data_IF_606661771486
#
_entry.id   IF_606661771486
#
_cell.length_a   1.000
_cell.length_b   1.000
_cell.length_c   1.000
_cell.angle_alpha   90.00
_cell.angle_beta   90.00
_cell.angle_gamma   90.00
#
_symmetry.space_group_name_H-M   'P 1'
#
loop_
_entity.id
_entity.type
_entity.pdbx_description
1 polymer ?
#
# COMPACT_ATOMS: atom_id res chain seq x y z
N UNK A 1 26.69 -0.49 37.26
CA UNK A 1 28.11 -0.90 36.80
C UNK A 1 28.64 -0.49 38.22
N UNK A 2 28.36 0.51 38.74
CA UNK A 2 29.65 0.90 39.94
C UNK A 2 29.43 0.13 41.04
N UNK A 3 28.95 -0.83 41.24
CA UNK A 3 28.64 -1.47 42.14
C UNK A 3 29.84 -2.95 42.17
N UNK A 4 30.30 -2.92 40.58
CA UNK A 4 30.51 -4.03 40.08
C UNK A 4 32.42 -3.33 40.55
N UNK A 5 33.34 -4.60 40.89
CA UNK A 5 34.91 -4.49 41.51
C UNK A 5 35.73 -5.29 40.17
N UNK A 6 34.96 -6.02 39.94
CA UNK A 6 35.64 -6.68 38.99
C UNK A 6 34.99 -6.85 37.35
N UNK A 7 36.65 -6.23 36.45
CA UNK A 7 35.90 -5.87 35.14
C UNK A 7 36.56 -7.08 34.07
N UNK A 8 36.92 -8.11 34.91
CA UNK A 8 37.70 -9.16 34.08
C UNK A 8 39.37 -9.44 34.24
N UNK A 9 39.98 -10.29 33.53
CA UNK A 9 41.13 -10.52 33.37
C UNK A 9 41.89 -10.50 32.20
N UNK A 10 40.80 -9.54 31.23
CA UNK A 10 41.69 -9.71 30.08
C UNK A 10 41.50 -10.99 28.92
N UNK A 11 40.92 -11.86 29.47
CA UNK A 11 40.63 -13.02 28.60
C UNK A 11 39.28 -13.24 27.19
N UNK A 12 39.71 -14.01 26.76
CA UNK A 12 38.33 -13.69 25.42
C UNK A 12 37.06 -14.17 25.68
N UNK A 13 36.84 -14.37 26.92
CA UNK A 13 35.43 -14.46 27.58
C UNK A 13 34.99 -13.17 28.24
N UNK A 14 36.59 -12.37 29.06
CA UNK A 14 35.91 -11.63 30.06
C UNK A 14 34.96 -11.07 29.74
N UNK A 15 34.47 -10.18 29.01
CA UNK A 15 33.19 -8.86 28.39
C UNK A 15 31.96 -9.80 28.38
N UNK A 16 32.25 -10.94 27.72
CA UNK A 16 30.67 -12.21 27.86
C UNK A 16 30.47 -12.16 29.26
N UNK A 17 31.44 -12.92 30.03
CA UNK A 17 31.06 -13.03 31.63
C UNK A 17 30.52 -11.59 32.28
N UNK A 18 31.09 -10.88 31.71
CA UNK A 18 30.76 -9.41 32.63
C UNK A 18 29.31 -9.33 31.80
N UNK A 19 28.93 -9.04 30.67
CA UNK A 19 27.72 -9.20 30.27
C UNK A 19 26.73 -9.82 31.45
N UNK A 20 26.67 -11.19 31.34
CA UNK A 20 26.01 -11.87 31.85
C UNK A 20 25.77 -11.91 33.44
N UNK A 21 26.38 -11.68 34.25
CA UNK A 21 26.56 -11.31 35.30
C UNK A 21 26.18 -9.96 35.97
N UNK A 22 26.80 -8.63 35.52
CA UNK A 22 26.85 -7.31 35.84
C UNK A 22 25.94 -6.19 35.01
N UNK A 23 25.46 -6.77 33.69
CA UNK A 23 24.46 -5.80 32.34
C UNK A 23 23.04 -6.28 33.15
N UNK A 24 22.02 -5.69 33.37
CA UNK A 24 20.72 -5.91 33.45
C UNK A 24 19.91 -6.13 32.54
N UNK A 25 20.38 -5.93 30.86
CA UNK A 25 19.56 -5.57 29.77
C UNK A 25 19.67 -6.92 28.97
N UNK A 26 19.19 -7.06 28.27
CA UNK A 26 18.69 -8.63 27.36
C UNK A 26 19.73 -8.03 25.78
N UNK A 27 19.88 -7.20 25.65
CA UNK A 27 20.38 -6.90 24.26
C UNK A 27 21.55 -6.13 24.97
N UNK A 28 22.86 -7.26 24.55
CA UNK A 28 24.19 -6.85 24.69
C UNK A 28 24.93 -7.79 23.94
N UNK A 29 25.60 -7.03 23.28
CA UNK A 29 26.62 -7.99 22.14
C UNK A 29 28.14 -7.52 22.44
N UNK A 30 28.95 -8.76 22.18
CA UNK A 30 30.78 -8.60 22.31
C UNK A 30 31.14 -8.59 21.07
N UNK A 31 31.76 -7.45 20.88
CA UNK A 31 32.52 -7.50 19.29
C UNK A 31 34.17 -7.13 19.32
N UNK A 32 34.51 -7.91 18.93
CA UNK A 32 35.82 -7.79 18.76
C UNK A 32 36.67 -6.59 17.35
N UNK A 33 35.68 -6.42 16.60
CA UNK A 33 35.62 -5.94 15.62
C UNK A 33 35.49 -4.50 15.29
N UNK A 34 36.26 -3.51 14.99
CA UNK A 34 36.25 -1.87 15.17
C UNK A 34 35.43 -1.36 14.36
N UNK A 35 34.98 -1.89 13.26
CA UNK A 35 33.84 -1.57 11.89
C UNK A 35 32.41 -2.01 12.59
N UNK A 36 32.15 -3.28 13.47
CA UNK A 36 30.93 -3.33 13.61
C UNK A 36 31.00 -2.77 15.09
N UNK A 37 31.78 -1.95 16.03
CA UNK A 37 32.17 -1.05 16.93
C UNK A 37 31.23 0.27 16.45
N UNK A 38 32.11 0.50 15.46
CA UNK A 38 31.55 1.69 14.72
C UNK A 38 30.49 2.04 14.46
N UNK A 39 29.72 1.06 13.23
CA UNK A 39 28.67 0.79 12.94
C UNK A 39 27.31 0.86 14.17
N UNK A 40 26.94 -0.29 15.13
CA UNK A 40 26.67 -0.19 16.48
C UNK A 40 26.48 1.42 17.33
N UNK A 41 27.62 1.51 17.28
CA UNK A 41 27.57 2.97 18.30
C UNK A 41 27.10 4.37 17.01
N UNK A 42 27.63 4.13 16.02
CA UNK A 42 26.84 5.24 14.62
C UNK A 42 24.78 4.76 14.78
N UNK A 43 24.66 3.50 15.28
CA UNK A 43 22.83 3.55 15.41
C UNK A 43 22.67 3.59 16.36
N UNK A 44 23.30 4.10 17.31
CA UNK A 44 23.28 4.86 18.86
C UNK A 44 22.79 3.74 20.05
N UNK A 45 23.58 2.51 20.00
CA UNK A 45 24.01 1.58 20.79
C UNK A 45 25.40 2.55 21.73
N UNK A 46 24.78 2.18 22.73
CA UNK A 46 26.17 2.32 23.90
C UNK A 46 27.03 1.24 23.69
N UNK A 47 28.17 1.94 23.38
CA UNK A 47 29.63 0.83 23.45
C UNK A 47 30.96 1.21 25.16
N UNK A 48 31.08 0.27 25.54
CA UNK A 48 31.52 -0.14 26.82
C UNK A 48 32.94 -0.77 26.80
N UNK A 49 34.36 0.34 26.89
CA UNK A 49 35.28 -0.51 26.69
C UNK A 49 36.06 -0.59 27.91
N UNK A 50 36.76 -1.77 28.34
CA UNK A 50 37.49 -1.57 29.77
C UNK A 50 38.43 -2.43 29.00
N UNK A 51 39.69 -2.19 29.69
CA UNK A 51 41.30 -3.05 29.73
C UNK A 51 40.71 -4.49 29.71
N UNK A 52 40.12 -4.68 31.22
CA UNK A 52 39.60 -6.00 31.48
C UNK A 52 39.21 -6.65 30.56
N UNK A 53 38.86 -6.07 29.26
CA UNK A 53 37.73 -6.86 28.31
C UNK A 53 39.40 -7.29 27.11
N UNK A 54 39.96 -7.19 27.08
CA UNK A 54 41.15 -7.21 26.08
C UNK A 54 40.71 -6.50 24.80
N UNK A 55 40.76 -7.72 23.65
CA UNK A 55 40.10 -6.66 22.34
C UNK A 55 38.57 -6.89 22.03
N UNK A 56 38.22 -7.04 22.77
CA UNK A 56 36.53 -6.92 23.01
C UNK A 56 35.75 -5.64 23.49
N UNK A 57 35.04 -5.43 22.95
CA UNK A 57 34.20 -4.34 23.45
C UNK A 57 32.71 -4.43 23.72
N UNK A 58 32.16 -4.20 24.30
CA UNK A 58 30.65 -4.49 25.24
C UNK A 58 29.64 -3.87 24.58
N UNK A 59 28.95 -4.12 23.77
CA UNK A 59 27.45 -3.31 22.94
C UNK A 59 26.49 -3.14 24.02
N UNK A 60 25.91 -2.30 24.55
CA UNK A 60 24.82 -2.77 25.18
C UNK A 60 24.06 -1.28 24.45
N UNK A 61 22.45 -2.32 24.00
CA UNK A 61 21.41 -1.93 23.36
C UNK A 61 20.11 -1.02 24.19
N UNK A 62 20.51 0.35 24.46
CA UNK A 62 19.57 1.27 25.35
C UNK A 62 19.05 2.18 25.05
N UNK A 63 18.65 1.76 23.25
CA UNK A 63 18.13 2.68 22.49
C UNK A 63 16.63 2.85 22.94
N UNK A 64 16.45 4.28 23.22
CA UNK A 64 15.10 4.40 22.97
C UNK A 64 14.61 5.76 22.01
N UNK A 65 13.94 5.37 21.13
CA UNK A 65 13.43 6.20 20.09
C UNK A 65 12.59 6.96 20.43
N UNK A 66 11.79 8.24 20.37
CA UNK A 66 10.67 8.76 20.18
C UNK A 66 9.98 8.63 19.08
N UNK A 67 8.81 6.99 19.93
CA UNK A 67 7.41 7.07 18.83
C UNK A 67 6.81 7.43 19.54
N UNK A 68 6.26 7.74 18.10
CA UNK A 68 4.77 7.75 18.00
C UNK A 68 3.81 6.55 18.67
N UNK A 69 2.55 7.24 19.14
CA UNK A 69 1.61 5.82 19.90
C UNK A 69 1.15 5.18 18.76
N UNK A 70 0.41 3.99 19.62
CA UNK A 70 -0.25 3.05 18.19
C UNK A 70 -1.84 3.96 18.18
N UNK A 71 -2.21 4.79 16.76
CA UNK A 71 -3.46 5.59 16.37
C UNK A 71 -3.80 4.55 14.99
N UNK A 72 -4.79 4.96 15.37
CA UNK A 72 -5.93 4.48 14.10
C UNK A 72 -5.50 4.96 12.56
N UNK A 73 -4.66 4.46 11.67
CA UNK A 73 -4.19 4.37 10.11
C UNK A 73 -5.04 5.78 9.52
N UNK A 74 -4.32 6.79 9.00
CA UNK A 74 -5.14 7.76 8.55
C UNK A 74 -5.96 6.68 7.07
N UNK A 75 -5.00 5.94 6.00
CA UNK A 75 -5.65 5.96 4.62
C UNK A 75 -6.28 4.45 4.80
N UNK A 76 -5.76 3.44 6.00
CA UNK A 76 -6.70 2.43 6.47
C UNK A 76 -7.62 2.65 7.45
N UNK A 77 -8.87 2.93 7.37
CA UNK A 77 -9.77 3.46 8.37
C UNK A 77 -10.76 2.49 8.34
N UNK A 78 -11.39 1.83 9.66
CA UNK A 78 -12.18 1.53 9.38
C UNK A 78 -13.35 1.53 10.90
N UNK A 79 -14.54 1.47 9.94
CA UNK A 79 -15.77 1.58 10.61
C UNK A 79 -16.13 0.53 12.47
N UNK A 80 -15.75 -0.95 11.62
CA UNK A 80 -15.29 -1.49 13.33
C UNK A 80 -14.24 -2.32 13.17
N UNK A 81 -13.73 -2.64 14.36
CA UNK A 81 -12.08 -3.44 14.39
C UNK A 81 -11.24 -2.70 15.21
N UNK A 82 -10.06 -3.66 14.96
CA UNK A 82 -8.82 -3.28 15.91
C UNK A 82 -8.22 -1.41 15.70
N UNK A 83 -8.19 -0.60 16.07
CA UNK A 83 -7.89 0.90 15.95
C UNK A 83 -6.36 0.96 16.14
N UNK A 84 -5.50 -0.02 16.79
CA UNK A 84 -3.98 0.34 16.57
C UNK A 84 -4.12 0.25 15.02
N UNK A 85 -2.42 0.98 14.54
CA UNK A 85 -2.00 1.36 13.13
C UNK A 85 -0.57 0.73 13.30
N UNK A 86 0.23 0.62 12.23
CA UNK A 86 1.99 0.36 12.41
C UNK A 86 2.27 1.68 12.65
N UNK A 87 3.87 1.83 13.17
CA UNK A 87 4.46 3.00 13.72
C UNK A 87 6.26 2.79 13.40
N UNK A 88 6.60 3.87 12.72
CA UNK A 88 7.65 4.26 12.22
C UNK A 88 8.89 2.94 12.66
N UNK A 89 8.83 2.35 13.88
CA UNK A 89 9.55 1.44 14.55
C UNK A 89 9.13 0.45 14.63
N UNK A 90 10.22 -0.37 13.70
CA UNK A 90 10.18 -1.69 13.29
C UNK A 90 10.24 -2.85 14.29
N UNK A 91 10.27 -2.59 15.62
CA UNK A 91 10.43 -3.49 16.68
C UNK A 91 9.03 -3.53 17.28
N UNK A 92 8.51 -2.35 17.83
CA UNK A 92 7.00 -2.40 17.97
C UNK A 92 6.23 -2.73 17.13
N UNK A 93 6.59 -2.75 15.52
CA UNK A 93 5.32 -2.90 14.46
C UNK A 93 5.67 -4.82 14.38
N UNK A 94 7.05 -5.75 14.51
CA UNK A 94 6.79 -6.94 15.11
C UNK A 94 6.52 -7.49 16.38
N UNK A 95 6.52 -6.56 17.37
CA UNK A 95 5.50 -7.00 18.70
C UNK A 95 4.26 -7.21 18.03
N UNK A 96 3.38 -6.12 17.83
CA UNK A 96 1.70 -6.03 17.16
C UNK A 96 1.82 -7.16 16.50
N UNK A 97 2.14 -7.80 15.29
CA UNK A 97 1.96 -9.25 14.96
C UNK A 97 2.26 -10.12 15.81
N UNK A 98 3.26 -10.25 16.31
CA UNK A 98 3.50 -11.36 17.48
C UNK A 98 2.27 -11.58 18.31
N UNK A 99 1.82 -10.24 19.04
CA UNK A 99 0.88 -10.36 20.17
C UNK A 99 -0.24 -11.26 19.81
N UNK A 100 -0.78 -10.80 18.25
CA UNK A 100 -1.73 -11.19 17.53
C UNK A 100 -1.30 -12.68 17.12
N UNK A 101 -0.72 -13.18 16.56
CA UNK A 101 -0.25 -14.47 15.89
C UNK A 101 1.22 -15.50 17.01
N UNK A 102 0.66 -16.00 18.17
CA UNK A 102 0.82 -16.76 19.15
C UNK A 102 1.67 -18.05 19.40
N UNK A 103 1.61 -18.29 17.62
CA UNK A 103 2.07 -19.48 16.78
C UNK A 103 4.02 -19.70 17.03
N UNK A 104 4.81 -20.71 17.43
CA UNK A 104 5.57 -20.95 16.88
C UNK A 104 6.76 -20.64 15.53
N UNK A 105 5.51 -20.87 15.06
CA UNK A 105 5.74 -21.16 13.50
C UNK A 105 5.98 -19.79 12.70
N UNK A 106 5.49 -18.28 13.48
CA UNK A 106 5.66 -17.38 12.90
C UNK A 106 7.10 -17.18 12.98
N UNK A 107 8.03 -16.88 11.57
CA UNK A 107 9.27 -16.25 11.79
C UNK A 107 9.60 -15.46 11.07
N UNK A 108 10.39 -14.28 11.51
CA UNK A 108 10.69 -13.39 11.37
C UNK A 108 12.31 -12.89 10.93
N UNK A 109 12.58 -12.72 10.00
CA UNK A 109 14.23 -12.69 8.88
C UNK A 109 14.75 -11.43 9.01
N UNK A 110 15.61 -11.54 10.04
CA UNK A 110 16.31 -10.07 9.72
C UNK A 110 17.08 -9.56 8.46
N UNK A 111 16.95 -8.61 7.92
CA UNK A 111 17.75 -8.23 6.72
C UNK A 111 18.24 -6.99 6.94
N UNK A 112 19.05 -6.36 6.65
CA UNK A 112 19.83 -5.02 5.95
C UNK A 112 19.73 -4.82 4.84
N UNK A 113 19.31 -3.36 4.18
CA UNK A 113 19.61 -3.20 3.12
C UNK A 113 19.95 -1.34 2.62
N UNK A 114 21.01 -1.13 1.83
CA UNK A 114 21.09 -0.05 1.60
C UNK A 114 22.98 0.35 2.19
N UNK A 115 23.74 0.98 1.13
CA UNK A 115 25.07 0.84 1.32
C UNK A 115 25.47 1.90 2.61
N UNK A 116 24.80 3.23 2.45
CA UNK A 116 24.61 3.93 3.46
C UNK A 116 23.38 4.24 4.57
N UNK A 117 22.24 3.67 4.11
CA UNK A 117 21.35 3.85 5.44
C UNK A 117 21.23 2.77 5.98
N UNK A 118 22.25 1.66 5.59
CA UNK A 118 22.08 -0.07 6.45
C UNK A 118 20.56 0.56 7.11
N UNK A 119 19.42 0.52 5.90
CA UNK A 119 18.29 0.08 6.79
C UNK A 119 17.69 -1.37 6.94
N UNK A 120 16.95 -1.47 8.53
CA UNK A 120 16.34 -2.61 9.19
C UNK A 120 15.20 -3.13 8.65
N UNK A 121 15.61 -4.30 8.13
CA UNK A 121 13.87 -4.57 7.14
C UNK A 121 13.58 -6.26 7.87
N UNK A 122 12.05 -6.43 7.78
CA UNK A 122 11.99 -7.73 8.37
C UNK A 122 10.74 -8.36 7.75
N UNK A 123 11.35 -9.49 6.98
CA UNK A 123 10.50 -10.46 6.63
C UNK A 123 9.94 -11.12 7.55
N UNK A 124 8.55 -11.31 7.30
CA UNK A 124 7.70 -11.98 8.59
C UNK A 124 6.90 -13.01 7.64
N UNK A 125 6.61 -13.94 7.70
CA UNK A 125 6.07 -15.21 7.23
C UNK A 125 5.42 -16.34 8.08
N UNK A 126 4.72 -17.53 8.07
CA UNK A 126 4.66 -18.51 8.44
C UNK A 126 5.11 -19.76 8.12
N UNK A 127 5.98 -20.28 8.71
CA UNK A 127 6.66 -21.75 8.21
C UNK A 127 5.51 -22.39 8.11
N UNK A 128 5.66 -23.34 6.85
CA UNK A 128 4.45 -24.68 6.74
C UNK A 128 3.42 -24.16 5.84
N UNK A 129 2.91 -22.87 6.09
CA UNK A 129 2.33 -22.02 5.04
C UNK A 129 2.78 -21.19 4.03
N UNK A 130 3.77 -20.12 3.93
CA UNK A 130 4.59 -20.11 3.19
C UNK A 130 4.83 -20.71 2.03
N UNK A 131 5.36 -20.22 1.24
CA UNK A 131 6.34 -21.02 0.30
C UNK A 131 7.61 -20.37 0.51
N UNK A 132 8.05 -21.88 0.93
CA UNK A 132 9.84 -21.54 0.73
C UNK A 132 10.60 -20.90 0.13
N UNK A 133 10.62 -21.18 -1.28
CA UNK A 133 10.73 -21.08 -2.71
C UNK A 133 10.52 -19.25 -2.97
N UNK A 134 9.39 -18.51 -2.64
CA UNK A 134 9.44 -17.54 -2.70
C UNK A 134 9.96 -16.41 -1.81
N UNK A 135 10.00 -17.09 -0.20
CA UNK A 135 10.22 -16.05 0.80
C UNK A 135 12.01 -16.28 0.77
N UNK A 136 12.68 -17.12 0.10
CA UNK A 136 14.17 -17.32 -0.41
C UNK A 136 14.07 -16.18 -1.15
N UNK A 137 13.46 -16.21 -2.49
CA UNK A 137 13.98 -15.22 -3.42
C UNK A 137 13.77 -14.07 -3.52
N UNK A 138 12.38 -13.66 -2.07
CA UNK A 138 12.33 -12.13 -2.06
C UNK A 138 13.53 -11.81 -0.49
N UNK A 139 14.22 -12.58 0.14
CA UNK A 139 15.61 -12.65 1.06
C UNK A 139 16.55 -11.96 0.57
N UNK A 140 17.16 -12.90 -1.21
CA UNK A 140 17.87 -12.76 -1.79
C UNK A 140 17.91 -11.44 -2.86
N UNK A 141 16.82 -11.10 -3.06
CA UNK A 141 16.33 -10.03 -3.88
C UNK A 141 17.02 -8.79 -2.78
N UNK A 142 16.52 -8.57 -1.73
CA UNK A 142 16.75 -7.73 -0.80
C UNK A 142 18.28 -7.55 -0.17
N UNK A 143 18.91 -9.09 0.05
CA UNK A 143 20.40 -8.71 0.24
C UNK A 143 21.13 -8.18 -0.73
N UNK A 144 20.72 -8.51 -2.23
CA UNK A 144 21.16 -8.08 -4.02
C UNK A 144 21.14 -6.38 -3.93
N UNK A 145 20.37 -5.92 -2.87
CA UNK A 145 20.15 -4.14 -3.10
C UNK A 145 20.80 -3.72 -2.74
N UNK A 146 21.76 -3.03 -3.93
CA UNK A 146 23.11 -2.15 -4.17
C UNK A 146 22.90 -0.72 -4.13
N UNK A 147 21.61 -0.05 -4.17
CA UNK A 147 20.87 0.72 -3.37
C UNK A 147 21.79 1.61 -2.05
N UNK A 148 21.85 2.58 -2.85
CA UNK A 148 22.74 3.62 -1.57
C UNK A 148 21.99 4.14 -0.21
N UNK A 149 20.78 4.43 -0.62
CA UNK A 149 20.28 4.59 0.89
C UNK A 149 18.82 4.52 0.34
N UNK A 150 17.90 3.96 1.39
CA UNK A 150 16.82 3.58 1.27
C UNK A 150 15.49 4.65 2.36
N UNK A 151 16.31 5.84 1.98
CA UNK A 151 15.53 6.86 2.98
C UNK A 151 13.78 7.04 2.93
N UNK A 152 13.51 6.86 1.65
CA UNK A 152 11.79 6.39 1.60
C UNK A 152 11.10 4.94 1.94
N UNK A 153 12.10 4.87 3.11
CA UNK A 153 11.14 3.46 3.70
C UNK A 153 11.01 2.69 2.63
N UNK A 154 9.51 1.93 2.79
CA UNK A 154 8.86 0.71 1.85
C UNK A 154 8.77 1.55 0.58
N UNK A 155 8.44 2.66 0.07
CA UNK A 155 8.63 3.32 -1.19
C UNK A 155 10.13 3.20 -1.71
N UNK A 156 11.27 2.82 -1.00
CA UNK A 156 12.19 3.27 -1.72
C UNK A 156 13.02 1.67 -1.95
N UNK A 157 12.48 0.45 -0.98
CA UNK A 157 12.67 -0.56 -1.28
C UNK A 157 11.68 -1.45 -2.28
N UNK A 158 10.66 -0.69 -2.53
CA UNK A 158 9.25 -0.55 -3.78
C UNK A 158 10.14 -0.90 -5.36
N UNK A 159 10.66 0.55 -5.67
CA UNK A 159 11.20 0.70 -6.38
C UNK A 159 12.24 -0.40 -7.02
N UNK A 160 13.11 -0.41 -5.65
CA UNK A 160 14.23 -1.37 -6.17
C UNK A 160 14.36 -2.68 -6.24
N UNK A 161 13.06 -3.17 -5.44
CA UNK A 161 12.64 -4.69 -5.70
C UNK A 161 11.60 -4.80 -7.15
N UNK A 162 11.40 -4.02 -7.28
CA UNK A 162 11.00 -3.98 -9.38
C UNK A 162 10.43 -2.96 -9.80
N UNK A 163 11.45 -3.46 -10.97
CA UNK A 163 11.59 -3.13 -11.97
C UNK A 163 10.28 -2.18 -13.05
N UNK A 164 9.64 -1.08 -12.20
CA UNK A 164 8.79 -0.29 -12.89
C UNK A 164 8.75 0.08 -14.04
N UNK A 165 7.37 -0.10 -15.02
CA UNK A 165 7.79 0.05 -16.48
C UNK A 165 6.93 1.43 -16.62
N UNK A 166 7.68 2.46 -16.96
CA UNK A 166 6.96 4.13 -16.93
C UNK A 166 5.72 4.25 -17.40
N UNK A 167 4.99 3.08 -18.39
CA UNK A 167 4.22 3.33 -19.13
C UNK A 167 3.14 2.35 -18.50
N UNK A 168 3.34 1.75 -17.42
CA UNK A 168 2.07 1.05 -17.17
C UNK A 168 2.13 1.53 -15.63
N UNK A 169 0.95 2.21 -15.51
CA UNK A 169 0.41 3.13 -14.12
C UNK A 169 -0.03 2.08 -13.05
N UNK A 170 -0.25 0.48 -13.41
CA UNK A 170 -0.82 0.04 -12.33
C UNK A 170 0.12 -0.42 -11.27
N UNK A 171 -0.61 -0.25 -9.59
CA UNK A 171 0.60 -0.77 -8.67
C UNK A 171 0.91 -2.22 -8.60
N UNK A 172 2.09 -2.72 -8.32
CA UNK A 172 2.62 -4.09 -8.46
C UNK A 172 3.02 -4.31 -6.81
N UNK A 173 3.25 -3.74 -5.52
CA UNK A 173 2.66 -3.83 -3.99
C UNK A 173 1.46 -3.41 -3.67
N UNK A 174 1.00 -4.27 -3.09
CA UNK A 174 0.12 -3.75 -1.60
C UNK A 174 0.73 -3.20 -0.48
N UNK A 175 0.32 -2.10 -0.02
CA UNK A 175 0.62 -1.69 1.81
C UNK A 175 -0.55 -2.15 2.50
N UNK A 176 -0.19 -2.09 3.77
CA UNK A 176 -1.35 -1.76 4.59
C UNK A 176 -0.52 -1.06 6.05
N UNK A 177 -1.08 -0.27 6.70
CA UNK A 177 -1.02 0.28 7.81
C UNK A 177 -1.46 -0.80 9.26
N UNK A 178 -2.31 -1.44 8.65
CA UNK A 178 -2.80 -2.77 9.73
C UNK A 178 -2.17 -3.72 10.22
N UNK A 179 -1.92 -3.87 11.47
CA UNK A 179 -1.50 -4.49 11.89
C UNK A 179 -2.50 -5.95 11.93
N UNK A 180 -3.70 -5.88 11.94
CA UNK A 180 -4.78 -7.06 11.98
C UNK A 180 -5.10 -7.65 10.51
N UNK A 181 -5.22 -7.15 9.50
CA UNK A 181 -5.07 -6.83 7.95
C UNK A 181 -3.28 -7.62 7.80
N UNK A 182 -2.34 -7.46 8.00
CA UNK A 182 -1.20 -8.44 7.77
C UNK A 182 -1.07 -9.56 8.36
N UNK A 183 -1.77 -9.41 9.58
CA UNK A 183 -1.58 -10.86 10.57
C UNK A 183 -2.63 -11.92 9.73
N UNK A 184 -3.77 -11.19 9.16
CA UNK A 184 -4.80 -12.23 8.81
C UNK A 184 -3.83 -13.19 7.27
N UNK A 185 -2.94 -12.08 6.34
CA UNK A 185 -2.83 -12.36 5.58
C UNK A 185 -1.45 -13.08 5.68
N UNK A 186 -0.37 -13.01 6.96
CA UNK A 186 -0.12 -14.02 7.13
C UNK A 186 -0.54 -15.27 7.30
N UNK A 187 -1.44 -15.37 8.42
CA UNK A 187 -2.13 -17.26 8.46
C UNK A 187 -2.40 -17.55 7.14
N UNK A 188 -2.49 -17.44 6.30
CA UNK A 188 -3.24 -17.32 4.91
C UNK A 188 -2.14 -17.96 3.83
N UNK A 189 -0.67 -17.46 4.78
CA UNK A 189 0.71 -18.05 3.89
C UNK A 189 1.33 -17.22 3.09
N UNK A 190 0.70 -15.47 3.40
CA UNK A 190 1.49 -14.45 2.80
C UNK A 190 2.24 -14.59 2.90
N UNK A 191 3.70 -13.51 2.63
CA UNK A 191 4.83 -12.64 3.37
C UNK A 191 4.62 -11.27 3.07
N UNK A 192 4.87 -11.20 4.62
CA UNK A 192 4.72 -9.55 5.10
C UNK A 192 6.35 -8.73 4.79
N UNK A 193 6.49 -8.23 4.48
CA UNK A 193 7.48 -7.11 4.69
C UNK A 193 7.79 -5.73 5.16
N UNK A 194 8.03 -5.69 6.31
CA UNK A 194 8.24 -4.68 7.61
C UNK A 194 9.87 -3.62 7.54
N UNK A 195 9.60 -2.36 7.09
CA UNK A 195 10.76 -1.77 6.86
C UNK A 195 11.06 -0.66 8.50
N UNK A 196 12.20 -0.34 8.59
CA UNK A 196 12.39 0.38 9.94
C UNK A 196 11.76 1.72 8.76
N UNK A 197 11.55 2.94 9.80
CA UNK A 197 10.70 3.95 9.94
C UNK A 197 10.07 4.10 8.50
N UNK A 198 9.15 3.60 8.60
CA UNK A 198 8.09 2.82 7.67
C UNK A 198 7.03 2.73 8.80
N UNK A 199 5.59 3.25 8.60
CA UNK A 199 4.50 3.02 9.12
C UNK A 199 3.43 1.71 8.31
N UNK A 200 4.16 1.61 7.09
CA UNK A 200 3.76 0.48 5.80
C UNK A 200 4.26 -0.98 5.94
N UNK A 201 3.39 -1.77 6.37
CA UNK A 201 3.44 -3.09 5.45
C UNK A 201 3.71 -3.65 4.04
N UNK A 202 4.23 -3.93 3.43
CA UNK A 202 4.20 -4.46 2.03
C UNK A 202 3.80 -6.26 2.11
N UNK A 203 2.67 -6.25 1.52
CA UNK A 203 2.09 -7.54 1.07
C UNK A 203 2.62 -7.95 -0.06
N UNK A 204 2.66 -9.50 0.03
CA UNK A 204 3.53 -10.49 -0.75
C UNK A 204 2.83 -11.99 -0.94
N UNK A 205 2.73 -12.64 -2.29
CA UNK A 205 2.51 -12.27 -3.57
C UNK A 205 1.31 -11.26 -3.63
N UNK A 206 1.16 -9.77 -4.29
CA UNK A 206 0.06 -8.75 -4.78
C UNK A 206 -0.50 -9.33 -5.79
N UNK A 207 -1.81 -9.40 -5.76
CA UNK A 207 -2.81 -9.76 -7.21
C UNK A 207 -3.53 -8.17 -7.38
N UNK A 208 -4.19 -7.86 -8.61
CA UNK A 208 -5.32 -6.53 -8.70
C UNK A 208 -6.52 -6.82 -7.63
N UNK A 209 -6.84 -7.98 -7.29
CA UNK A 209 -8.11 -8.12 -6.53
C UNK A 209 -7.41 -7.83 -5.50
N UNK A 210 -6.83 -8.07 -4.37
CA UNK A 210 -6.10 -7.71 -3.07
C UNK A 210 -6.01 -6.54 -2.94
N UNK A 211 -6.09 -5.29 -3.93
CA UNK A 211 -5.95 -3.76 -3.54
C UNK A 211 -8.27 -3.82 -3.56
N UNK A 212 -8.54 -4.02 -3.83
CA UNK A 212 -10.14 -4.30 -3.56
C UNK A 212 -10.57 -4.71 -1.99
N UNK A 213 -10.02 -5.26 -1.70
CA UNK A 213 -10.29 -5.85 -0.26
C UNK A 213 -10.02 -5.39 0.51
N UNK A 214 -10.67 -5.03 1.98
CA UNK A 214 -10.37 -4.07 3.13
C UNK A 214 -10.86 -4.78 4.40
N UNK A 215 -10.14 -4.62 5.32
CA UNK A 215 -10.51 -4.75 6.46
C UNK A 215 -11.81 -5.06 7.76
N UNK A 216 -12.65 -3.76 6.41
CA UNK A 216 -13.97 -3.84 7.21
C UNK A 216 -14.82 -5.30 6.47
N UNK A 217 -14.81 -5.65 5.07
CA UNK A 217 -15.42 -6.66 5.01
C UNK A 217 -15.31 -7.86 5.51
N UNK A 218 -14.46 -7.63 7.05
CA UNK A 218 -14.44 -9.19 7.81
C UNK A 218 -15.19 -8.97 8.94
N UNK A 219 -15.11 -7.70 9.33
CA UNK A 219 -15.76 -7.27 10.59
C UNK A 219 -17.13 -7.14 10.58
N UNK A 220 -17.93 -7.14 9.42
CA UNK A 220 -19.55 -7.45 9.02
C UNK A 220 -20.01 -8.74 9.13
N UNK A 221 -20.70 -8.94 9.05
CA UNK A 221 -22.02 -10.12 9.14
C UNK A 221 -21.58 -10.81 7.45
N UNK A 222 -21.51 -11.69 7.19
CA UNK A 222 -21.74 -12.64 5.65
C UNK A 222 -21.78 -11.86 4.66
N UNK A 223 -23.35 -11.54 5.13
CA UNK A 223 -24.21 -10.61 3.71
C UNK A 223 -23.61 -9.49 3.24
N UNK A 224 -23.19 -8.92 4.80
CA UNK A 224 -23.20 -7.53 4.40
C UNK A 224 -21.73 -7.09 3.95
N UNK A 225 -20.88 -7.79 4.32
CA UNK A 225 -19.39 -8.32 4.19
C UNK A 225 -19.27 -8.87 2.14
N UNK A 226 -20.20 -9.45 2.18
CA UNK A 226 -20.65 -9.97 0.35
C UNK A 226 -20.90 -8.73 -0.50
N UNK A 227 -22.24 -8.05 0.12
CA UNK A 227 -22.72 -6.82 -0.84
C UNK A 227 -21.35 -5.66 -0.45
N UNK A 228 -20.81 -5.61 0.53
CA UNK A 228 -19.53 -4.21 0.27
C UNK A 228 -18.47 -4.46 -0.46
N UNK A 229 -17.98 -6.13 -0.85
CA UNK A 229 -16.89 -6.38 -2.13
C UNK A 229 -17.41 -6.27 -3.39
N UNK A 230 -18.80 -7.06 -4.16
CA UNK A 230 -19.12 -6.61 -4.79
C UNK A 230 -19.85 -5.11 -5.20
N UNK A 231 -20.46 -4.18 -4.48
CA UNK A 231 -20.59 -3.16 -4.50
C UNK A 231 -19.23 -2.31 -5.05
N UNK A 232 -18.12 -2.60 -4.02
CA UNK A 232 -16.94 -2.24 -4.75
C UNK A 232 -16.45 -2.45 -5.57
N UNK A 233 -16.46 -3.55 -6.08
CA UNK A 233 -15.65 -4.29 -7.39
C UNK A 233 -16.39 -3.65 -8.77
N UNK A 234 -17.72 -3.07 -8.80
CA UNK A 234 -18.76 -3.01 -9.43
C UNK A 234 -18.74 -1.16 -10.02
N UNK A 235 -18.31 0.00 -8.51
CA UNK A 235 -17.58 0.97 -8.63
C UNK A 235 -16.57 0.92 -8.91
N UNK A 236 -15.48 0.52 -8.88
CA UNK A 236 -14.06 0.14 -9.43
C UNK A 236 -13.99 0.15 -11.04
N UNK A 237 -15.05 -0.89 -11.24
CA UNK A 237 -14.80 -1.21 -12.68
C UNK A 237 -15.68 0.09 -13.90
N UNK A 238 -16.66 0.29 -12.92
CA UNK A 238 -17.71 1.25 -13.49
C UNK A 238 -16.99 2.53 -13.39
N UNK A 239 -15.95 3.21 -12.47
CA UNK A 239 -15.26 4.32 -12.73
C UNK A 239 -14.21 4.76 -14.10
N UNK A 240 -13.94 3.50 -14.62
CA UNK A 240 -13.17 3.40 -15.89
C UNK A 240 -13.53 3.12 -17.17
N UNK A 241 -14.80 2.75 -17.05
CA UNK A 241 -15.74 2.64 -18.35
C UNK A 241 -17.04 3.49 -18.63
N UNK A 242 -17.42 4.30 -17.43
CA UNK A 242 -18.44 4.92 -17.12
C UNK A 242 -18.62 5.92 -18.01
N UNK A 243 -17.62 6.80 -17.87
CA UNK A 243 -17.62 8.25 -18.51
C UNK A 243 -16.88 8.06 -20.31
N UNK A 244 -16.13 7.02 -20.64
CA UNK A 244 -15.72 7.57 -21.90
C UNK A 244 -17.19 6.27 -22.53
N UNK A 245 -17.97 5.59 -22.18
CA UNK A 245 -19.36 4.88 -22.64
C UNK A 245 -20.13 6.19 -22.51
N UNK A 246 -20.56 6.96 -21.42
CA UNK A 246 -21.50 8.06 -21.66
C UNK A 246 -21.11 8.71 -22.82
N UNK A 247 -19.39 9.13 -23.46
CA UNK A 247 -19.29 10.09 -24.60
C UNK A 247 -19.50 9.04 -26.08
N UNK A 248 -19.04 7.64 -25.97
CA UNK A 248 -19.44 6.75 -27.00
C UNK A 248 -20.71 6.78 -27.67
N UNK A 249 -22.24 6.94 -26.17
CA UNK A 249 -23.23 6.82 -26.64
C UNK A 249 -23.87 8.34 -26.82
N UNK A 250 -23.48 9.51 -26.56
CA UNK A 250 -23.23 10.98 -27.11
C UNK A 250 -23.33 10.77 -28.75
N UNK A 251 -22.37 10.07 -29.31
CA UNK A 251 -22.02 9.76 -30.54
C UNK A 251 -22.99 9.29 -31.47
N UNK A 252 -23.64 8.63 -30.99
CA UNK A 252 -24.60 7.44 -31.73
C UNK A 252 -26.47 7.40 -31.22
N UNK A 253 -26.60 8.86 -30.90
CA UNK A 253 -28.01 9.34 -30.20
C UNK A 253 -29.24 8.46 -31.43
N UNK A 254 -28.67 8.35 -32.47
CA UNK A 254 -30.33 7.74 -33.30
C UNK A 254 -30.41 6.38 -33.18
N UNK A 255 -29.37 5.15 -32.53
CA UNK A 255 -29.33 4.13 -32.11
C UNK A 255 -30.02 3.62 -30.94
N UNK A 256 -29.91 4.95 -30.00
CA UNK A 256 -30.46 4.71 -28.47
C UNK A 256 -32.02 4.34 -28.39
N UNK A 257 -32.22 2.92 -27.15
CA UNK A 257 -33.41 2.96 -27.21
C UNK A 257 -33.68 3.55 -26.31
N UNK A 258 -35.29 4.06 -26.40
CA UNK A 258 -35.93 4.90 -25.79
C UNK A 258 -35.56 5.29 -24.43
N UNK A 259 -35.74 4.22 -23.62
CA UNK A 259 -35.46 4.07 -22.73
C UNK A 259 -33.86 4.78 -21.53
N UNK A 260 -33.17 4.54 -22.78
CA UNK A 260 -31.99 5.51 -22.73
C UNK A 260 -31.78 6.99 -23.04
N UNK A 261 -32.73 7.30 -23.92
CA UNK A 261 -32.52 8.75 -24.02
C UNK A 261 -32.63 9.80 -23.02
N UNK A 262 -32.68 9.25 -21.64
CA UNK A 262 -32.57 10.70 -20.52
C UNK A 262 -30.89 11.09 -20.98
N UNK A 263 -29.49 9.92 -21.33
CA UNK A 263 -28.69 10.01 -20.89
C UNK A 263 -28.30 11.29 -22.44
N UNK A 264 -28.89 11.62 -22.90
CA UNK A 264 -28.36 13.00 -23.83
C UNK A 264 -28.89 13.94 -23.20
N UNK A 265 -27.55 15.21 -22.96
CA UNK A 265 -27.85 16.45 -22.16
C UNK A 265 -28.90 17.33 -22.74
N UNK A 266 -29.92 17.26 -22.28
CA UNK A 266 -30.83 18.49 -22.78
C UNK A 266 -29.81 20.16 -23.28
N UNK A 267 -29.29 20.77 -22.99
CA UNK A 267 -28.14 21.57 -23.49
C UNK A 267 -26.35 21.15 -22.97
N UNK A 268 -25.75 20.77 -24.61
CA UNK A 268 -24.40 20.75 -23.95
C UNK A 268 -23.51 21.71 -23.83
N UNK A 269 -23.96 22.80 -23.60
CA UNK A 269 -22.99 24.04 -22.65
C UNK A 269 -22.36 23.92 -24.20
N UNK A 270 -21.46 25.46 -23.88
CA UNK A 270 -20.59 25.83 -25.16
C UNK A 270 -19.22 25.36 -25.41
N UNK A 271 -19.22 24.21 -24.49
CA UNK A 271 -17.62 23.59 -24.73
C UNK A 271 -18.02 22.09 -25.21
N UNK A 272 -17.13 21.87 -26.64
CA UNK A 272 -17.42 20.28 -26.48
C UNK A 272 -16.74 19.27 -25.27
N UNK A 273 -17.89 18.77 -25.52
CA UNK A 273 -17.92 17.87 -23.95
C UNK A 273 -16.59 16.77 -23.85
N UNK A 274 -15.87 16.90 -24.78
CA UNK A 274 -14.56 16.20 -24.71
C UNK A 274 -13.90 17.01 -23.35
N UNK A 275 -13.71 18.04 -23.75
CA UNK A 275 -12.61 19.12 -23.00
C UNK A 275 -13.83 19.54 -21.76
N UNK A 276 -15.43 19.31 -21.24
CA UNK A 276 -15.76 19.66 -20.43
C UNK A 276 -15.03 18.56 -18.96
N UNK A 277 -15.16 17.04 -19.79
CA UNK A 277 -15.05 15.69 -18.95
C UNK A 277 -13.55 15.96 -18.48
N UNK A 278 -12.17 16.64 -19.33
CA UNK A 278 -10.86 16.18 -19.19
C UNK A 278 -10.87 17.71 -18.41
N UNK A 279 -11.47 18.60 -18.63
CA UNK A 279 -11.38 20.02 -17.69
C UNK A 279 -11.67 19.74 -16.32
N UNK A 280 -12.78 19.05 -16.27
CA UNK A 280 -13.43 18.46 -14.80
C UNK A 280 -12.52 17.12 -13.73
N UNK A 281 -12.15 16.53 -15.06
CA UNK A 281 -10.83 15.88 -14.32
C UNK A 281 -9.92 16.26 -13.86
N UNK A 282 -9.04 17.53 -14.41
CA UNK A 282 -8.40 18.23 -14.26
C UNK A 282 -8.13 18.96 -12.87
N UNK A 283 -9.59 19.50 -12.71
CA UNK A 283 -10.04 20.42 -11.88
C UNK A 283 -10.10 19.25 -10.18
N UNK A 284 -10.67 18.05 -10.55
CA UNK A 284 -10.69 17.40 -9.16
C UNK A 284 -9.64 17.01 -8.83
N UNK A 285 -8.22 16.98 -9.67
CA UNK A 285 -7.17 16.36 -9.23
C UNK A 285 -6.81 17.97 -8.26
N UNK A 286 -7.22 19.02 -9.07
CA UNK A 286 -6.34 20.18 -8.59
C UNK A 286 -6.90 20.58 -7.50
N UNK A 287 -8.14 19.56 -6.79
CA UNK A 287 -9.06 20.07 -5.47
C UNK A 287 -8.40 19.19 -4.52
N UNK A 288 -8.13 17.81 -5.18
CA UNK A 288 -7.60 16.95 -4.52
C UNK A 288 -6.04 17.55 -3.33
N UNK A 289 -5.40 17.68 -4.62
CA UNK A 289 -3.69 18.47 -3.96
C UNK A 289 -3.99 19.54 -3.60
N UNK A 290 -4.95 20.35 -3.99
CA UNK A 290 -5.29 21.53 -2.39
C UNK A 290 -5.65 21.42 -1.10
N UNK A 291 -6.43 20.10 -1.06
CA UNK A 291 -6.36 19.75 0.35
C UNK A 291 -5.72 19.07 0.77
N UNK A 292 -4.64 18.31 0.21
CA UNK A 292 -3.56 17.70 0.64
C UNK A 292 -2.62 18.81 1.79
N UNK A 293 -2.25 19.95 0.73
CA UNK A 293 -1.62 21.46 1.23
C UNK A 293 -2.33 22.37 2.66
N UNK A 294 -3.80 21.90 2.28
CA UNK A 294 -4.69 22.85 3.44
C UNK A 294 -4.82 22.53 4.64
N UNK A 295 -4.49 23.40 5.68
CA UNK A 295 -4.71 23.23 6.98
C UNK A 295 -6.17 22.43 7.31
N UNK A 296 -6.26 21.33 8.56
CA UNK A 296 -7.84 20.87 8.67
C UNK A 296 -8.70 21.87 8.55
N UNK A 297 -9.14 22.57 9.51
CA UNK A 297 -9.73 24.05 9.47
C UNK A 297 -10.15 24.58 8.44
N UNK A 298 -9.47 25.04 7.32
CA UNK A 298 -10.02 25.23 5.81
C UNK A 298 -10.10 24.30 4.70
N UNK A 299 -10.25 23.14 5.11
CA UNK A 299 -9.91 22.03 3.99
C UNK A 299 -11.83 21.95 4.13
N UNK A 300 -12.83 22.03 5.03
CA UNK A 300 -14.64 22.09 4.61
C UNK A 300 -14.42 23.33 3.99
N UNK A 301 -14.06 24.32 4.44
CA UNK A 301 -14.07 25.17 3.51
C UNK A 301 -13.92 25.31 1.84
N UNK A 302 -12.60 24.99 1.46
CA UNK A 302 -11.98 24.90 0.13
C UNK A 302 -13.57 24.00 -0.38
N UNK A 303 -13.64 22.95 0.00
CA UNK A 303 -14.62 21.90 -0.64
C UNK A 303 -15.60 22.53 -0.84
N UNK A 304 -16.22 23.40 0.08
CA UNK A 304 -17.88 24.14 0.04
C UNK A 304 -17.23 24.93 -1.62
N UNK A 305 -16.36 25.93 -1.61
CA UNK A 305 -15.93 26.75 -2.64
C UNK A 305 -15.91 26.03 -4.12
N UNK A 306 -15.12 24.90 -3.63
CA UNK A 306 -14.72 24.26 -5.01
C UNK A 306 -15.96 23.89 -5.56
N UNK A 307 -16.70 23.29 -4.54
CA UNK A 307 -18.50 22.31 -5.39
C UNK A 307 -18.93 24.03 -5.85
N UNK A 308 -19.20 25.24 -5.34
CA UNK A 308 -19.75 25.79 -6.04
C UNK A 308 -18.98 26.79 -7.33
N UNK A 309 -17.65 26.79 -7.07
CA UNK A 309 -17.29 27.04 -8.60
C UNK A 309 -17.42 26.18 -9.33
N UNK A 310 -17.16 25.28 -9.26
CA UNK A 310 -17.38 23.66 -10.58
C UNK A 310 -18.23 23.58 -10.57
N UNK A 311 -19.72 23.27 -9.45
CA UNK A 311 -20.65 22.71 -10.01
C UNK A 311 -21.38 24.17 -10.32
N UNK A 312 -22.37 25.33 -9.84
CA UNK A 312 -23.26 26.17 -10.09
C UNK A 312 -22.45 27.20 -10.80
N UNK A 313 -21.70 27.95 -11.01
CA UNK A 313 -20.77 29.04 -11.42
C UNK A 313 -20.21 28.48 -12.92
N UNK A 314 -19.85 27.35 -12.79
CA UNK A 314 -19.30 26.95 -14.26
C UNK A 314 -20.96 26.12 -14.99
N UNK A 315 -21.91 25.45 -14.49
CA UNK A 315 -23.35 25.40 -15.39
C UNK A 315 -23.78 26.72 -15.49
N UNK A 316 -23.66 27.95 -14.81
CA UNK A 316 -24.72 29.03 -15.10
C UNK A 316 -24.37 30.26 -15.96
N UNK A 317 -22.58 30.01 -16.23
CA UNK A 317 -21.91 30.28 -17.27
C UNK A 317 -22.29 29.74 -18.67
N UNK A 318 -21.99 28.51 -18.62
CA UNK A 318 -22.40 27.53 -19.73
C UNK A 318 -21.52 26.66 -19.84
N UNK A 319 -20.23 26.84 -19.32
CA UNK A 319 -18.97 26.35 -19.38
C UNK A 319 -19.11 24.51 -19.54
N UNK A 320 -20.03 24.32 -18.56
CA UNK A 320 -20.12 22.61 -18.03
C UNK A 320 -21.84 22.17 -18.19
N UNK A 321 -21.84 21.12 -18.54
CA UNK A 321 -23.33 21.23 -18.29
C UNK A 321 -23.71 20.25 -17.22
N UNK A 322 -24.76 20.18 -16.68
CA UNK A 322 -25.48 19.49 -15.60
C UNK A 322 -24.50 17.78 -15.89
N UNK A 323 -25.14 17.22 -16.81
CA UNK A 323 -24.56 15.91 -16.83
C UNK A 323 -23.10 15.34 -17.05
N UNK A 324 -22.69 16.10 -17.36
CA UNK A 324 -20.86 16.01 -17.36
C UNK A 324 -20.79 16.26 -15.19
N UNK A 325 -21.50 17.13 -15.14
CA UNK A 325 -21.00 17.05 -13.63
C UNK A 325 -21.19 16.21 -12.88
N UNK A 326 -22.52 15.51 -12.97
CA UNK A 326 -23.36 14.44 -12.30
C UNK A 326 -22.47 13.26 -13.01
N UNK A 327 -21.97 12.73 -13.87
CA UNK A 327 -21.00 11.37 -14.31
C UNK A 327 -19.47 11.92 -13.46
N UNK A 328 -19.41 12.95 -13.36
CA UNK A 328 -17.49 13.35 -12.65
C UNK A 328 -17.79 13.43 -11.27
N UNK A 329 -19.21 13.65 -10.74
CA UNK A 329 -18.84 13.14 -9.30
C UNK A 329 -19.25 12.20 -9.12
N UNK A 330 -19.56 11.01 -9.81
CA UNK A 330 -19.90 9.91 -9.19
C UNK A 330 -18.61 9.64 -9.39
N UNK A 331 -17.34 9.45 -10.61
CA UNK A 331 -16.14 9.38 -10.43
C UNK A 331 -15.35 9.40 -9.14
N UNK A 332 -15.79 10.96 -8.86
CA UNK A 332 -15.11 11.29 -7.64
C UNK A 332 -15.34 10.51 -6.41
N UNK A 333 -16.58 10.41 -6.48
CA UNK A 333 -17.13 9.63 -5.49
C UNK A 333 -16.13 8.27 -4.96
N UNK A 334 -16.42 8.04 -6.62
CA UNK A 334 -15.90 6.55 -6.22
C UNK A 334 -14.33 6.29 -6.29
N UNK A 335 -13.93 6.97 -6.15
CA UNK A 335 -12.19 7.47 -6.22
C UNK A 335 -12.46 7.23 -4.56
N UNK A 336 -12.81 7.80 -3.60
CA UNK A 336 -13.12 7.97 -2.42
C UNK A 336 -13.62 6.86 -2.00
N UNK A 337 -13.86 5.65 -2.37
CA UNK A 337 -14.55 4.27 -2.17
C UNK A 337 -13.43 3.24 -2.20
N UNK A 338 -11.92 3.62 -2.78
CA UNK A 338 -11.04 3.23 -3.32
C UNK A 338 -9.58 3.25 -1.96
N UNK A 339 -9.18 1.88 -1.30
CA UNK A 339 -7.97 1.89 0.02
C UNK A 339 -6.88 2.32 -0.87
N UNK A 340 -6.52 1.78 -2.29
CA UNK A 340 -5.62 2.27 -2.80
C UNK A 340 -5.52 3.49 -3.82
N UNK A 341 -4.46 4.51 -3.20
CA UNK A 341 -4.33 5.46 -3.99
C UNK A 341 -3.86 5.71 -5.55
N UNK A 342 -2.80 4.63 -5.33
CA UNK A 342 -2.24 4.12 -6.81
C UNK A 342 -3.26 3.53 -7.81
N UNK A 343 -3.83 2.95 -7.18
CA UNK A 343 -4.97 2.11 -8.00
C UNK A 343 -5.92 3.22 -8.87
N UNK A 344 -6.22 3.77 -8.09
CA UNK A 344 -7.26 4.71 -8.40
C UNK A 344 -6.46 5.61 -9.29
N UNK A 345 -5.36 6.63 -9.25
CA UNK A 345 -4.84 7.04 -10.32
C UNK A 345 -4.69 6.32 -11.45
N UNK A 346 -3.99 4.85 -11.57
CA UNK A 346 -4.17 4.07 -12.42
C UNK A 346 -5.41 3.64 -13.14
N UNK A 347 -6.67 3.44 -13.10
CA UNK A 347 -7.67 3.73 -12.95
C UNK A 347 -8.11 4.74 -13.84
N UNK A 348 -7.60 6.26 -13.33
CA UNK A 348 -7.98 7.04 -13.76
C UNK A 348 -7.36 7.85 -15.51
N UNK A 349 -5.85 7.08 -15.27
CA UNK A 349 -4.84 7.03 -16.22
C UNK A 349 -5.68 6.18 -17.98
N UNK A 350 -6.40 5.01 -17.32
CA UNK A 350 -6.80 4.37 -17.98
C UNK A 350 -7.94 5.02 -18.68
N UNK A 351 -9.33 5.58 -17.94
CA UNK A 351 -10.13 6.26 -18.36
C UNK A 351 -10.00 7.32 -18.82
N UNK A 352 -8.91 8.28 -18.96
CA UNK A 352 -8.43 9.06 -19.81
C UNK A 352 -8.17 8.81 -21.17
N UNK A 353 -7.16 7.65 -21.35
CA UNK A 353 -6.90 7.06 -22.37
C UNK A 353 -7.86 6.45 -23.02
N UNK A 354 -8.74 5.81 -22.39
CA UNK A 354 -10.27 4.90 -23.56
C UNK A 354 -11.13 6.21 -24.04
N UNK A 355 -11.18 7.43 -23.10
CA UNK A 355 -11.89 8.69 -23.42
C UNK A 355 -11.22 9.27 -24.87
N UNK A 356 -10.18 9.54 -24.56
CA UNK A 356 -9.10 10.10 -25.82
C UNK A 356 -9.45 9.02 -27.21
N UNK A 357 -8.95 7.76 -27.17
CA UNK A 357 -9.23 7.02 -28.18
C UNK A 357 -10.52 6.98 -28.52
N UNK A 358 -11.89 6.77 -27.32
CA UNK A 358 -12.91 6.77 -28.60
C UNK A 358 -13.49 8.40 -29.11
N UNK A 359 -12.78 9.51 -28.25
CA UNK A 359 -12.86 10.65 -29.35
C UNK A 359 -12.74 10.76 -30.94
N UNK A 360 -11.22 9.64 -30.99
CA UNK A 360 -10.43 9.72 -32.08
C UNK A 360 -10.96 8.85 -32.90
N UNK A 361 -11.52 7.69 -32.42
CA UNK A 361 -11.98 6.35 -33.28
C UNK A 361 -13.20 6.02 -32.81
N UNK A 362 -14.14 6.53 -32.20
CA UNK A 362 -15.66 6.41 -31.91
C UNK A 362 -15.20 4.79 -31.28
N UNK A 363 -16.60 3.62 -31.51
CA UNK A 363 -16.54 2.60 -30.85
C UNK A 363 -15.25 1.49 -31.18
N UNK A 364 -14.34 2.17 -32.21
CA UNK A 364 -13.43 1.20 -31.87
C UNK A 364 -12.04 1.90 -31.12
N UNK A 365 -11.89 2.80 -30.84
CA UNK A 365 -11.56 3.87 -29.75
C UNK A 365 -11.92 2.91 -28.35
N UNK A 366 -13.35 3.24 -28.28
CA UNK A 366 -13.52 2.56 -26.91
C UNK A 366 -12.91 1.20 -26.47
N UNK A 367 -13.16 0.10 -27.52
CA UNK A 367 -12.88 -1.30 -27.75
C UNK A 367 -11.06 -1.50 -27.33
N UNK A 368 -10.31 -0.56 -28.19
CA UNK A 368 -9.47 -0.12 -28.57
C UNK A 368 -8.67 -0.35 -27.43
N UNK A 369 -8.85 0.71 -26.46
CA UNK A 369 -8.83 1.03 -25.16
C UNK A 369 -8.81 0.38 -24.19
N UNK A 370 -10.06 -0.28 -24.20
CA UNK A 370 -10.54 -1.65 -23.34
C UNK A 370 -9.30 -2.48 -23.55
N UNK A 371 -8.89 -2.83 -24.68
CA UNK A 371 -7.86 -3.90 -24.83
C UNK A 371 -6.47 -3.68 -24.17
N UNK A 372 -6.35 -2.25 -24.25
CA UNK A 372 -5.05 -1.89 -24.01
C UNK A 372 -5.19 -1.65 -22.33
N UNK A 373 -5.94 -1.31 -21.89
CA UNK A 373 -6.65 -1.72 -20.72
C UNK A 373 -6.42 -2.90 -19.42
N UNK A 374 -6.58 -3.90 -20.53
CA UNK A 374 -6.59 -5.66 -19.72
C UNK A 374 -5.14 -6.15 -20.24
N UNK A 375 -4.96 -5.55 -21.49
CA UNK A 375 -3.18 -6.21 -22.08
C UNK A 375 -2.19 -5.24 -20.30
N UNK A 376 -2.48 -3.84 -20.31
CA UNK A 376 -1.46 -3.65 -19.77
C UNK A 376 -1.57 -4.01 -17.95
N UNK A 377 -2.80 -4.61 -17.46
CA UNK A 377 -3.45 -5.74 -16.34
C UNK A 377 -2.20 -6.57 -16.31
N UNK A 378 -2.75 -7.55 -17.72
CA UNK A 378 -2.10 -8.44 -18.16
C UNK A 378 -0.63 -9.08 -17.74
N UNK A 379 -0.01 -7.95 -18.14
CA UNK A 379 1.50 -7.67 -18.71
C UNK A 379 2.16 -7.29 -17.44
N UNK A 380 1.37 -6.84 -16.39
CA UNK A 380 1.94 -6.27 -14.96
C UNK A 380 2.52 -7.37 -14.48
N UNK A 381 3.64 -8.15 -14.02
CA UNK A 381 4.24 -8.41 -13.37
C UNK A 381 4.62 -8.32 -12.38
N UNK A 382 4.15 -9.74 -11.51
CA UNK A 382 4.95 -9.67 -9.72
C UNK A 382 6.31 -9.97 -9.55
N UNK A 383 6.77 -9.90 -8.53
CA UNK A 383 8.04 -10.35 -8.13
C UNK A 383 7.78 -11.89 -8.50
N UNK A 384 8.75 -12.57 -9.63
CA UNK A 384 8.39 -13.55 -9.41
C UNK A 384 8.11 -15.25 -8.55
N UNK A 385 7.10 -15.00 -8.83
CA UNK A 385 6.20 -15.56 -7.75
C UNK A 385 5.10 -16.72 -9.03
N UNK A 386 4.62 -17.76 -8.13
CA UNK A 386 4.24 -18.83 -8.24
C UNK A 386 2.50 -18.03 -8.66
N UNK A 387 2.31 -17.20 -8.18
CA UNK A 387 0.83 -16.21 -8.60
C UNK A 387 1.33 -15.50 -9.38
N UNK A 388 -0.04 -15.09 -10.34
CA UNK A 388 -0.01 -14.39 -11.34
C UNK A 388 -0.23 -12.56 -10.71
N UNK A 389 -0.52 -11.88 -11.77
CA UNK A 389 -1.45 -10.20 -11.28
C UNK A 389 -2.59 -10.24 -11.36
N UNK A 390 -2.98 -11.36 -11.60
CA UNK A 390 -4.28 -11.35 -12.30
C UNK A 390 -5.05 -12.58 -11.31
N UNK A 391 -4.10 -13.07 -10.28
CA UNK A 391 -4.77 -14.66 -9.48
C UNK A 391 -5.80 -13.75 -9.12
N UNK A 392 -7.09 -14.42 -8.49
CA UNK A 392 -7.31 -16.05 -9.46
C UNK A 392 -7.91 -16.11 -10.51
N UNK A 393 -7.65 -15.42 -11.28
CA UNK A 393 -8.28 -15.47 -12.74
C UNK A 393 -7.64 -15.87 -13.63
N UNK A 394 -6.41 -15.78 -13.23
CA UNK A 394 -5.37 -16.33 -14.33
C UNK A 394 -4.25 -16.91 -13.03
N UNK A 395 -3.81 -18.23 -13.01
CA UNK A 395 -4.44 -19.52 -13.28
C UNK A 395 -6.10 -19.19 -12.39
N UNK A 396 -6.85 -20.29 -13.10
CA UNK A 396 -8.10 -19.58 -12.45
C UNK A 396 -8.86 -21.33 -11.34
N UNK A 397 -8.96 -20.45 -10.52
CA UNK A 397 -9.14 -21.23 -9.01
C UNK A 397 -10.45 -20.61 -8.37
N UNK A 398 -11.11 -21.58 -8.45
CA UNK A 398 -12.80 -21.32 -7.69
C UNK A 398 -12.76 -21.05 -6.50
N UNK A 399 -12.19 -21.51 -5.38
CA UNK A 399 -12.09 -21.87 -4.55
C UNK A 399 -11.63 -20.11 -3.80
N UNK A 400 -10.43 -19.90 -4.71
CA UNK A 400 -9.96 -18.57 -4.48
C UNK A 400 -10.72 -17.10 -4.91
N UNK A 401 -11.17 -18.03 -6.58
CA UNK A 401 -12.16 -16.72 -6.83
C UNK A 401 -13.86 -16.60 -5.87
N UNK A 402 -14.34 -17.66 -5.57
CA UNK A 402 -15.65 -18.15 -4.36
C UNK A 402 -15.37 -16.83 -3.09
N UNK A 403 -13.83 -16.86 -2.69
CA UNK A 403 -13.62 -15.94 -1.39
C UNK A 403 -13.11 -14.58 -1.66
N UNK A 404 -12.92 -14.62 -2.74
CA UNK A 404 -12.51 -12.76 -3.74
C UNK A 404 -14.53 -12.43 -3.46
N UNK A 405 -15.20 -12.81 -4.15
CA UNK A 405 -16.16 -12.08 -4.10
C UNK A 405 -17.07 -12.51 -3.38
N UNK A 406 -17.45 -13.53 -2.80
CA UNK A 406 -17.82 -14.06 -1.14
C UNK A 406 -17.46 -14.01 0.03
N UNK A 407 -17.71 -13.45 0.94
CA UNK A 407 -17.27 -13.45 2.43
C UNK A 407 -17.55 -15.12 2.89
N UNK A 408 -16.45 -16.28 2.77
CA UNK A 408 -17.24 -17.24 3.20
C UNK A 408 -16.88 -16.83 4.70
N UNK A 409 -17.53 -17.80 5.58
CA UNK A 409 -17.01 -18.17 6.81
C UNK A 409 -16.13 -18.78 7.39
N UNK A 410 -15.24 -18.96 8.26
CA UNK A 410 -14.03 -19.88 8.54
C UNK A 410 -14.75 -20.62 9.43
N UNK A 411 -15.00 -22.01 8.49
CA UNK A 411 -15.04 -22.70 9.50
C UNK A 411 -14.38 -23.10 10.83
N UNK A 412 -14.86 -23.41 12.23
CA UNK A 412 -14.41 -23.63 12.92
C UNK A 412 -13.33 -24.57 13.30
#
# INVERSE_FOLDING_TARGET
>A
LFTVKDFGDGSDNAAADFASRAVPTVEVDVTDTIDQLILMVMSGCTAYLCEGFGKHALVIDLRTYPARETEEPENDKVMRGSRDGFVETLMFNLAMIRRRIRDPNLTFCYLNAGTSSRTDIALCYMEGKADPKYVCLLAEKIRSLTTDSLIMGHQSIAESLIRQRWYNPFPKIRTTERPDAASAILLEGGVILLCDNSPEAMIFPTSIFDFLQEADDFYFPPLTGTYLRVLRQLIFWATMILTPLWYLLLGHTDGLPAGLRFVVPADPGKMPILCQLLLTELALDGLKLASLNTPNVLSNSLSVVGGLLLGDFAVTVGWLCPDVILYMSFVAIANFTQSSYELGYAFKYMRVLILILTALFDIWGFVGGCVVAIVLIATNKTINGTRSYLYPLIPFDVKAMARLVFRLKKKP
#
